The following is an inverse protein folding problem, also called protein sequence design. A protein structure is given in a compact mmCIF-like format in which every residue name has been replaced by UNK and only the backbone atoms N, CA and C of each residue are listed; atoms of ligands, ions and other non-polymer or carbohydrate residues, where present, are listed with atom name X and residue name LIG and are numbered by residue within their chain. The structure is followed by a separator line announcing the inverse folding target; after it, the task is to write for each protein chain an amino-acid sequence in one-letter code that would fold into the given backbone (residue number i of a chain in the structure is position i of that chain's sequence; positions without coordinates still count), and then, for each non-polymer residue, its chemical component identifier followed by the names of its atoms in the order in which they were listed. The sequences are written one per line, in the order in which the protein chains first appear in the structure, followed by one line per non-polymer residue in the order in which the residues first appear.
data_IF_920257446577
#
_entry.id   IF_920257446577
#
_cell.length_a   1.000
_cell.length_b   1.000
_cell.length_c   1.000
_cell.angle_alpha   90.00
_cell.angle_beta   90.00
_cell.angle_gamma   90.00
#
_symmetry.space_group_name_H-M   'P 1'
#
loop_
_entity.id
_entity.type
_entity.pdbx_description
1 polymer ?
#
# COMPACT_ATOMS: atom_id res chain seq x y z
N UNK A 1 6.74 14.27 -16.87
CA UNK A 1 5.59 15.20 -16.70
C UNK A 1 4.21 13.42 -15.64
N UNK A 2 4.88 12.36 -16.66
CA UNK A 2 3.95 11.12 -15.68
C UNK A 2 4.21 10.46 -14.19
N UNK A 3 5.78 10.66 -13.79
CA UNK A 3 5.46 9.93 -12.37
C UNK A 3 4.76 10.64 -11.39
N UNK A 4 3.78 11.89 -11.43
CA UNK A 4 3.17 12.32 -10.42
C UNK A 4 1.61 11.61 -10.63
N UNK A 5 0.89 11.37 -11.52
CA UNK A 5 -0.31 11.04 -11.51
C UNK A 5 -0.38 9.44 -11.34
N UNK A 6 0.88 8.97 -11.81
CA UNK A 6 0.91 7.60 -11.28
C UNK A 6 0.93 7.05 -10.31
N UNK A 7 1.92 7.78 -9.62
CA UNK A 7 1.96 7.62 -7.82
C UNK A 7 0.51 7.52 -7.47
N UNK A 8 0.17 8.86 -7.56
CA UNK A 8 -1.39 9.01 -7.01
C UNK A 8 -2.65 8.10 -7.02
N UNK A 9 -2.80 7.72 -8.46
CA UNK A 9 -3.01 6.74 -8.56
C UNK A 9 -2.89 5.58 -8.00
N UNK A 10 -1.29 4.95 -7.93
CA UNK A 10 -1.28 3.82 -6.93
C UNK A 10 -1.20 4.08 -5.58
N UNK A 11 -1.42 4.92 -4.76
CA UNK A 11 -1.83 5.26 -3.54
C UNK A 11 -2.93 5.25 -3.30
N UNK A 12 -4.17 5.79 -3.96
CA UNK A 12 -5.80 5.79 -4.33
C UNK A 12 -6.03 4.26 -4.09
N UNK A 13 -5.41 3.42 -4.82
CA UNK A 13 -5.39 2.25 -5.19
C UNK A 13 -5.09 1.58 -3.86
N UNK A 14 -4.40 1.71 -2.89
CA UNK A 14 -3.89 0.95 -1.98
C UNK A 14 -4.68 1.53 -0.38
N UNK A 15 -5.25 2.85 -0.85
CA UNK A 15 -6.03 3.23 0.54
C UNK A 15 -7.39 2.49 0.12
N UNK A 16 -8.25 2.33 -1.08
CA UNK A 16 -9.14 1.58 -1.71
C UNK A 16 -8.85 0.43 -0.85
N UNK A 17 -8.26 -0.47 -1.31
CA UNK A 17 -8.23 -1.73 -0.83
C UNK A 17 -7.97 -2.06 0.64
N UNK A 18 -7.51 -1.51 1.39
CA UNK A 18 -7.19 -1.26 2.58
C UNK A 18 -8.71 -0.86 3.43
N UNK A 19 -9.35 0.46 2.81
CA UNK A 19 -10.45 0.58 3.13
C UNK A 19 -11.59 -0.59 3.13
N UNK A 20 -11.27 -1.21 1.74
CA UNK A 20 -12.15 -2.84 1.55
C UNK A 20 -12.16 -3.54 2.72
N UNK A 21 -11.16 -4.17 3.04
CA UNK A 21 -10.34 -4.50 3.78
C UNK A 21 -10.77 -4.42 5.25
N UNK A 22 -10.82 -3.39 5.94
CA UNK A 22 -11.40 -3.09 7.07
C UNK A 22 -12.85 -2.79 7.01
N UNK A 23 -13.85 -2.67 6.09
CA UNK A 23 -15.16 -2.96 6.10
C UNK A 23 -15.61 -4.82 6.12
N UNK A 24 -14.75 -5.99 5.17
CA UNK A 24 -14.87 -6.52 4.95
C UNK A 24 -14.18 -7.35 6.71
N UNK A 25 -13.06 -7.19 7.42
CA UNK A 25 -12.94 -7.91 8.09
C UNK A 25 -13.01 -7.08 9.37
N UNK A 26 -14.05 -5.97 9.52
CA UNK A 26 -14.26 -4.82 10.68
C UNK A 26 -15.14 -6.10 12.10
N UNK A 27 -15.37 -6.93 11.60
CA UNK A 27 -15.83 -7.80 13.07
C UNK A 27 -15.11 -8.39 13.30
N UNK A 28 -13.85 -9.23 12.62
CA UNK A 28 -12.76 -9.82 13.34
C UNK A 28 -11.93 -8.56 14.41
N UNK A 29 -11.57 -7.36 13.80
CA UNK A 29 -11.30 -6.33 14.30
C UNK A 29 -11.50 -6.54 15.74
N UNK A 30 -13.18 -6.31 15.44
CA UNK A 30 -13.89 -5.50 16.73
C UNK A 30 -14.01 -7.39 18.23
N UNK A 31 -14.00 -8.21 17.39
CA UNK A 31 -13.56 -9.47 18.36
C UNK A 31 -12.19 -9.31 18.85
N UNK A 32 -11.37 -9.22 18.26
CA UNK A 32 -9.98 -8.77 18.84
C UNK A 32 -9.93 -7.88 19.91
N UNK A 33 -10.70 -7.01 19.86
CA UNK A 33 -11.22 -5.57 20.31
C UNK A 33 -11.61 -6.29 22.10
N UNK A 34 -12.39 -6.73 21.96
CA UNK A 34 -13.05 -7.30 23.07
C UNK A 34 -12.66 -8.44 23.77
N UNK A 35 -11.29 -9.31 23.01
CA UNK A 35 -10.05 -10.01 23.96
C UNK A 35 -9.43 -9.10 24.00
N UNK A 36 -9.78 -7.71 24.47
CA UNK A 36 -7.97 -6.63 24.82
C UNK A 36 -7.15 -6.31 23.99
N UNK A 37 -7.32 -6.49 22.28
CA UNK A 37 -6.33 -5.57 21.54
C UNK A 37 -6.65 -4.31 21.54
N UNK A 38 -5.76 -3.10 21.90
CA UNK A 38 -6.13 -1.72 21.82
C UNK A 38 -6.06 -1.63 20.76
N UNK A 39 -6.67 -0.01 20.22
CA UNK A 39 -7.15 0.44 18.68
C UNK A 39 -5.84 0.63 18.36
N UNK A 40 -4.70 1.00 18.95
CA UNK A 40 -3.16 1.04 18.44
C UNK A 40 -2.58 -0.11 17.98
N UNK A 41 -3.05 -1.39 17.93
CA UNK A 41 -2.79 -2.41 17.61
C UNK A 41 -3.39 -2.24 16.03
N UNK A 42 -4.73 -2.14 16.09
CA UNK A 42 -5.42 -2.38 15.06
C UNK A 42 -4.81 -1.35 13.82
N UNK A 43 -4.49 -0.25 14.60
CA UNK A 43 -3.92 0.95 13.23
C UNK A 43 -2.22 0.32 12.90
N UNK A 44 -1.87 -0.30 13.89
CA UNK A 44 -0.23 -0.91 13.45
C UNK A 44 -0.39 -1.84 12.24
N UNK A 45 -1.70 -2.75 12.75
CA UNK A 45 -1.22 -4.15 11.93
C UNK A 45 -2.18 -3.38 10.35
N UNK A 46 -2.97 -2.39 10.12
CA UNK A 46 -3.53 -2.15 8.67
C UNK A 46 -2.36 -0.95 8.07
N UNK A 47 -1.47 -0.28 8.80
CA UNK A 47 -0.62 0.35 8.20
C UNK A 47 0.55 -0.17 7.68
N UNK A 48 0.95 -1.58 8.80
CA UNK A 48 2.01 -2.68 8.18
C UNK A 48 1.31 -3.27 7.17
N UNK A 49 -0.45 -3.79 7.07
CA UNK A 49 -0.21 -4.35 5.44
C UNK A 49 -0.24 -3.41 4.05
N UNK A 50 -0.71 -1.91 4.61
CA UNK A 50 -0.16 -0.90 3.34
C UNK A 50 1.47 -0.78 2.77
N UNK A 51 1.73 -1.00 3.89
CA UNK A 51 3.57 -0.89 4.19
C UNK A 51 3.57 -2.18 3.27
N UNK A 52 3.34 -3.00 3.67
CA UNK A 52 3.64 -4.39 2.76
C UNK A 52 3.32 -4.49 1.33
N UNK A 53 1.80 -3.61 1.05
CA UNK A 53 1.37 -3.42 -0.33
C UNK A 53 2.79 -2.70 -1.51
N UNK A 54 3.19 -1.65 -0.33
CA UNK A 54 4.69 -1.01 -0.98
C UNK A 54 5.32 -1.55 -1.57
N UNK A 55 5.72 -3.04 -0.87
CA UNK A 55 7.30 -3.76 -0.89
C UNK A 55 6.96 -4.02 -1.90
N UNK A 56 5.54 -4.71 -2.05
CA UNK A 56 5.03 -5.95 -2.83
C UNK A 56 4.91 -4.90 -4.57
N UNK A 57 4.47 -4.06 -4.31
CA UNK A 57 4.01 -3.23 -5.27
C UNK A 57 5.50 -2.73 -6.45
N UNK A 58 6.41 -2.33 -4.91
CA UNK A 58 7.98 -2.34 -5.68
C UNK A 58 8.99 -3.15 -5.73
N UNK A 59 8.32 -4.44 -5.71
CA UNK A 59 9.22 -5.67 -6.13
C UNK A 59 8.83 -5.91 -7.33
N UNK A 60 7.54 -6.01 -7.19
CA UNK A 60 6.61 -6.72 -8.67
C UNK A 60 7.09 -5.16 -9.61
N UNK A 61 7.09 -4.37 -9.10
CA UNK A 61 7.65 -3.11 -10.67
C UNK A 61 9.04 -3.10 -10.86
N UNK A 62 9.85 -3.13 -10.05
CA UNK A 62 11.37 -3.28 -10.50
C UNK A 62 11.44 -4.82 -11.36
N UNK A 63 10.95 -5.71 -10.84
CA UNK A 63 10.68 -7.18 -11.73
C UNK A 63 10.25 -6.89 -12.95
N UNK A 64 9.12 -6.10 -13.32
CA UNK A 64 8.28 -5.80 -14.83
C UNK A 64 9.11 -4.66 -15.53
N UNK A 65 9.75 -3.93 -15.02
CA UNK A 65 9.95 -2.23 -15.28
C UNK A 65 11.57 -2.36 -15.41
N UNK A 66 12.47 -3.41 -15.27
CA UNK A 66 13.72 -3.61 -15.44
C UNK A 66 13.73 -4.21 -16.44
N UNK A 67 12.94 -5.42 -16.90
CA UNK A 67 13.54 -6.49 -18.37
C UNK A 67 12.57 -5.63 -19.27
N UNK A 68 11.41 -4.80 -19.03
CA UNK A 68 10.65 -3.75 -20.45
C UNK A 68 11.78 -2.60 -20.52
N UNK A 69 12.22 -1.98 -19.37
CA UNK A 69 13.30 -0.75 -20.00
C UNK A 69 13.96 -1.51 -20.68
N UNK A 70 14.98 -2.61 -20.76
CA UNK A 70 16.10 -3.30 -21.10
C UNK A 70 15.42 -3.52 -22.68
N UNK A 71 14.22 -4.25 -22.95
CA UNK A 71 13.78 -4.70 -24.24
C UNK A 71 13.38 -3.80 -25.19
N UNK A 72 12.97 -2.24 -24.20
CA UNK A 72 12.95 -1.23 -25.18
C UNK A 72 13.77 -0.66 -25.75
N UNK A 73 14.97 -0.65 -25.36
CA UNK A 73 16.25 -0.06 -25.50
C UNK A 73 16.95 -0.89 -26.98
N UNK A 74 16.87 -2.37 -26.56
CA UNK A 74 16.62 -3.51 -27.41
C UNK A 74 16.23 -3.10 -29.00
N UNK A 75 15.05 -2.90 -28.80
CA UNK A 75 14.40 -2.54 -30.07
C UNK A 75 14.46 -1.29 -30.90
N UNK A 76 14.21 -0.42 -29.63
CA UNK A 76 15.00 1.14 -30.60
C UNK A 76 16.14 1.11 -31.12
N UNK A 77 16.96 0.00 -31.45
CA UNK A 77 18.10 0.10 -31.77
C UNK A 77 19.07 1.22 -31.42
N UNK A 78 18.73 1.00 -30.22
CA UNK A 78 19.58 3.01 -29.50
C UNK A 78 21.26 2.10 -28.98
N UNK A 79 21.58 2.91 -29.78
CA UNK A 79 23.33 2.76 -29.29
C UNK A 79 23.69 3.14 -27.99
N UNK A 80 22.65 3.78 -27.38
CA UNK A 80 23.02 4.44 -25.68
C UNK A 80 23.46 2.55 -24.60
N UNK A 81 24.06 3.12 -24.05
CA UNK A 81 24.71 1.62 -23.26
C UNK A 81 23.34 1.89 -22.25
N UNK A 82 22.92 0.75 -21.99
CA UNK A 82 21.96 0.13 -20.85
C UNK A 82 22.28 0.13 -19.85
N UNK A 83 22.23 1.39 -18.81
CA UNK A 83 22.95 1.42 -17.36
C UNK A 83 21.68 1.51 -16.58
N UNK A 84 21.83 0.60 -15.35
CA UNK A 84 21.02 0.74 -14.10
C UNK A 84 20.94 1.33 -13.70
N UNK A 85 20.17 2.69 -13.21
CA UNK A 85 20.54 3.48 -11.71
C UNK A 85 20.34 2.88 -10.81
N UNK A 86 20.94 2.20 -9.95
CA UNK A 86 20.23 1.19 -9.25
C UNK A 86 20.49 2.39 -7.86
N UNK A 87 21.08 2.86 -7.66
CA UNK A 87 20.85 4.25 -6.35
C UNK A 87 19.69 4.95 -6.52
N UNK A 88 19.31 5.07 -7.93
CA UNK A 88 17.95 5.71 -8.15
C UNK A 88 16.83 5.02 -8.11
N UNK A 89 17.01 3.75 -8.37
CA UNK A 89 15.66 2.77 -7.94
C UNK A 89 15.89 2.36 -6.64
N UNK A 90 16.66 2.26 -5.81
CA UNK A 90 16.64 2.27 -4.13
C UNK A 90 16.31 2.91 -3.89
N UNK A 91 16.30 4.39 -3.90
CA UNK A 91 15.38 5.80 -3.40
C UNK A 91 14.06 5.85 -3.85
N UNK A 92 13.87 5.25 -5.31
CA UNK A 92 12.23 5.26 -5.58
C UNK A 92 11.98 3.91 -4.62
N UNK A 93 12.49 2.85 -4.68
CA UNK A 93 11.60 1.93 -3.64
C UNK A 93 11.71 2.21 -2.09
N UNK A 94 12.61 2.83 -1.89
CA UNK A 94 12.55 3.22 -0.40
C UNK A 94 11.55 4.10 0.15
N UNK A 95 11.65 5.17 -0.99
CA UNK A 95 10.48 6.17 -0.81
C UNK A 95 8.65 5.51 -0.62
N UNK A 96 8.76 4.41 -1.66
CA UNK A 96 7.40 3.71 -2.06
C UNK A 96 6.91 2.99 -0.64
N UNK A 97 7.74 2.72 0.22
CA UNK A 97 7.40 1.78 1.12
C UNK A 97 6.18 2.68 2.51
N UNK A 98 7.23 3.98 3.01
CA UNK A 98 6.55 4.96 3.65
C UNK A 98 5.11 5.82 2.68
N UNK A 99 5.60 5.89 1.45
CA UNK A 99 4.34 6.48 0.75
C UNK A 99 3.09 5.87 1.06
N UNK A 100 2.97 4.41 0.94
CA UNK A 100 1.69 3.46 0.91
C UNK A 100 1.61 3.07 2.41
N UNK A 101 2.59 3.03 3.04
CA UNK A 101 2.13 3.30 4.37
C UNK A 101 1.11 4.40 4.66
N UNK A 102 1.58 5.38 4.36
CA UNK A 102 0.99 6.69 4.71
C UNK A 102 -0.44 7.11 4.09
N UNK A 103 -0.57 6.35 3.01
CA UNK A 103 -1.60 5.83 2.42
C UNK A 103 -2.76 5.17 3.39
N UNK A 104 -2.52 4.16 4.12
CA UNK A 104 -2.85 3.36 5.20
C UNK A 104 -3.93 4.31 6.34
N UNK A 105 -3.18 5.04 6.48
CA UNK A 105 -3.27 5.85 7.95
C UNK A 105 -4.71 6.61 8.20
N UNK A 106 -5.68 6.81 7.12
CA UNK A 106 -6.78 7.00 7.30
C UNK A 106 -7.71 5.59 7.09
N UNK A 107 -7.83 5.20 6.47
CA UNK A 107 -8.29 3.22 6.43
C UNK A 107 -7.84 2.74 8.40
N UNK A 108 -6.54 3.01 8.53
CA UNK A 108 -6.21 2.33 10.22
C UNK A 108 -6.84 3.13 11.16
N UNK A 109 -7.27 4.25 10.77
CA UNK A 109 -8.04 5.33 11.82
C UNK A 109 -9.53 4.92 12.15
N UNK A 110 -9.89 4.45 10.51
CA UNK A 110 -11.39 4.21 10.69
C UNK A 110 -11.64 2.74 11.18
N UNK A 111 -10.51 1.94 10.87
CA UNK A 111 -10.67 0.41 11.82
C UNK A 111 -10.76 0.56 13.30
N UNK A 112 -9.86 1.24 13.76
CA UNK A 112 -9.21 1.74 15.55
C UNK A 112 -10.40 2.24 15.81
N UNK A 113 -11.14 2.97 15.02
CA UNK A 113 -12.52 3.81 15.36
C UNK A 113 -13.89 3.28 15.77
N UNK A 114 -13.77 2.51 14.54
CA UNK A 114 -15.49 0.85 14.35
C UNK A 114 -15.64 0.46 16.07
N UNK A 115 -16.22 0.61 16.99
CA UNK A 115 -15.72 -0.10 18.48
C UNK A 115 -17.03 -0.90 18.32
N UNK A 116 -17.23 -1.71 19.11
CA UNK A 116 -18.30 -2.95 18.73
C UNK A 116 -19.85 -2.44 19.26
N UNK A 117 -19.49 -0.80 19.45
CA UNK A 117 -21.08 -0.71 19.84
C UNK A 117 -21.82 -0.43 18.43
N UNK A 118 -21.33 -0.33 17.48
CA UNK A 118 -21.88 -0.32 16.06
C UNK A 118 -22.67 -1.51 16.26
N UNK A 119 -22.32 -2.67 16.62
CA UNK A 119 -22.56 -4.23 16.03
C UNK A 119 -24.08 -4.16 16.98
N UNK A 120 -23.99 -3.34 18.54
CA UNK A 120 -25.29 -3.61 19.09
C UNK A 120 -26.10 -2.71 18.74
N UNK A 121 -25.98 -1.39 18.04
CA UNK A 121 -27.18 -0.57 17.98
C UNK A 121 -27.91 -0.53 16.40
N UNK A 122 -27.63 -1.60 15.50
CA UNK A 122 -28.50 -1.71 14.12
C UNK A 122 -28.95 -3.29 14.91
N UNK A 123 -30.05 -3.22 15.77
CA UNK A 123 -31.05 -3.86 15.92
C UNK A 123 -32.26 -3.00 16.44
N UNK A 124 -32.86 -2.17 15.29
CA UNK A 124 -33.71 -1.52 15.82
C UNK A 124 -34.44 -1.71 14.27
#
# INVERSE_FOLDING_TARGET
MVLGPTVLVAVAGVATTASLTVVERGREFGLLRALGLGGAAVHRMVTAECALHGVLGGVLGLALGVPYAWLVVRVAEASAPFTVPAGQLAAVFGALVPVTAAAGTVPALRASRTSPTVAVARND
#
